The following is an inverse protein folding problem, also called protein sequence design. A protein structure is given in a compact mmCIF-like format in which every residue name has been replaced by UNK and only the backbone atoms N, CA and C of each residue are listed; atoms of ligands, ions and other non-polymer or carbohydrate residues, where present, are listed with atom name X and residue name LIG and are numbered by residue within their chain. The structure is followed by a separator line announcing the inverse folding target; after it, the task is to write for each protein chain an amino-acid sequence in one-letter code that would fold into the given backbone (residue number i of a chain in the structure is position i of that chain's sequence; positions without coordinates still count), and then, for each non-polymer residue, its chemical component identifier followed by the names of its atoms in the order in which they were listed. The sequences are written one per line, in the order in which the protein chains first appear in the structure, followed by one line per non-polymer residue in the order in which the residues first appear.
data_IF_839257875013
#
_entry.id   IF_839257875013
#
_cell.length_a   1.000
_cell.length_b   1.000
_cell.length_c   1.000
_cell.angle_alpha   90.00
_cell.angle_beta   90.00
_cell.angle_gamma   90.00
#
_symmetry.space_group_name_H-M   'P 1'
#
loop_
_entity.id
_entity.type
_entity.pdbx_description
1 polymer ?
#
# COMPACT_ATOMS: atom_id res chain seq x y z
N UNK A 1 11.05 12.11 -18.93
CA UNK A 1 11.31 10.76 -18.25
C UNK A 1 9.90 10.10 -18.64
N UNK A 2 10.46 9.17 -18.40
CA UNK A 2 9.60 7.85 -18.73
C UNK A 2 8.94 7.59 -17.07
N UNK A 3 7.59 7.50 -16.58
CA UNK A 3 6.54 7.21 -15.62
C UNK A 3 7.40 6.32 -15.20
N UNK A 4 7.48 6.31 -13.59
CA UNK A 4 7.63 4.51 -13.07
C UNK A 4 6.33 4.74 -11.95
N UNK A 5 5.81 2.99 -11.93
CA UNK A 5 4.84 2.71 -10.33
C UNK A 5 5.77 2.36 -9.30
N UNK A 6 5.30 3.38 -8.33
CA UNK A 6 6.19 2.74 -7.01
C UNK A 6 5.13 1.90 -6.20
N UNK A 7 5.14 0.97 -5.54
CA UNK A 7 4.52 0.32 -4.89
C UNK A 7 5.15 0.23 -3.50
N UNK A 8 4.36 -0.15 -2.62
CA UNK A 8 5.02 -0.52 -1.16
C UNK A 8 4.27 -1.86 -0.33
N UNK A 9 5.16 -2.60 0.36
CA UNK A 9 5.32 -3.72 0.71
C UNK A 9 5.54 -3.83 2.31
N UNK A 10 4.97 -4.02 3.24
CA UNK A 10 5.67 -3.87 4.73
C UNK A 10 4.33 -4.29 5.88
N UNK A 11 5.10 -4.82 6.69
CA UNK A 11 3.71 -5.38 7.55
C UNK A 11 3.21 -3.37 8.47
N UNK A 12 1.77 -3.66 9.21
CA UNK A 12 1.34 -2.44 9.95
C UNK A 12 2.32 -1.61 10.50
N UNK A 13 2.49 -0.19 10.29
CA UNK A 13 3.44 0.35 11.23
C UNK A 13 5.10 0.44 10.92
N UNK A 14 4.99 -0.68 9.67
CA UNK A 14 6.44 -0.50 9.25
C UNK A 14 7.33 0.54 8.58
N UNK A 15 6.41 1.80 8.25
CA UNK A 15 6.97 2.85 7.54
C UNK A 15 6.22 3.49 6.15
N UNK A 16 5.80 2.77 5.66
CA UNK A 16 4.96 2.20 4.23
C UNK A 16 4.61 3.51 3.78
N UNK A 17 3.69 4.36 4.49
CA UNK A 17 3.26 5.48 4.08
C UNK A 17 4.12 6.63 4.40
N UNK A 18 5.30 6.49 5.26
CA UNK A 18 6.25 7.29 5.78
C UNK A 18 7.21 7.18 4.35
N UNK A 19 7.72 6.23 4.18
CA UNK A 19 8.12 6.16 2.79
C UNK A 19 7.76 6.51 1.19
N UNK A 20 6.01 6.10 1.30
CA UNK A 20 5.61 6.94 0.05
C UNK A 20 5.48 8.08 0.09
N UNK A 21 5.10 8.59 0.84
CA UNK A 21 5.23 10.57 1.04
C UNK A 21 6.20 10.84 0.46
N UNK A 22 8.04 10.38 1.52
CA UNK A 22 8.97 10.86 1.10
C UNK A 22 8.98 10.70 -0.50
N UNK A 23 9.00 9.39 -1.30
CA UNK A 23 9.49 9.35 -2.15
C UNK A 23 8.51 10.18 -3.28
N UNK A 24 7.04 10.42 -3.32
CA UNK A 24 6.32 11.14 -4.53
C UNK A 24 7.15 12.73 -3.86
N UNK A 25 6.88 12.91 -3.04
CA UNK A 25 7.90 14.26 -2.73
C UNK A 25 9.49 14.44 -3.43
N UNK A 26 10.21 13.69 -3.18
CA UNK A 26 11.36 13.32 -3.84
C UNK A 26 11.68 13.16 -4.87
N UNK A 27 10.82 12.77 -6.00
CA UNK A 27 10.77 12.19 -7.08
C UNK A 27 9.48 12.90 -7.61
N UNK A 28 8.83 13.97 -7.03
CA UNK A 28 7.59 14.87 -8.00
C UNK A 28 6.40 13.93 -8.15
N UNK A 29 6.05 12.78 -7.61
CA UNK A 29 5.18 11.65 -8.07
C UNK A 29 4.02 12.36 -7.39
N UNK A 30 2.52 11.59 -7.87
CA UNK A 30 1.36 11.87 -7.74
C UNK A 30 1.36 10.41 -6.24
N UNK A 31 0.94 10.65 -4.84
CA UNK A 31 0.89 9.70 -3.96
C UNK A 31 -0.61 9.17 -3.96
N UNK A 32 -0.93 8.12 -4.24
CA UNK A 32 -2.53 7.83 -3.78
C UNK A 32 -2.74 6.58 -2.51
N UNK A 33 -3.47 7.03 -1.57
CA UNK A 33 -3.59 6.35 -0.20
C UNK A 33 -4.86 5.35 -0.37
N UNK A 34 -4.57 4.33 -0.41
CA UNK A 34 -5.75 3.11 0.42
C UNK A 34 -6.48 3.72 1.10
N UNK A 35 -6.19 3.92 2.50
CA UNK A 35 -6.86 4.39 3.49
C UNK A 35 -7.58 5.45 3.48
N UNK A 36 -6.60 6.66 3.00
CA UNK A 36 -7.53 8.51 2.46
C UNK A 36 -9.02 7.85 1.74
N UNK A 37 -8.97 7.27 0.72
CA UNK A 37 -10.13 6.78 -0.24
C UNK A 37 -11.09 5.89 0.80
N UNK A 38 -10.46 4.66 1.46
CA UNK A 38 -11.66 4.06 2.23
C UNK A 38 -12.19 4.47 3.43
N UNK A 39 -11.41 5.72 4.15
CA UNK A 39 -11.70 6.39 5.41
C UNK A 39 -12.78 7.83 4.54
N UNK A 40 -13.15 8.05 3.62
CA UNK A 40 -13.93 9.09 2.97
C UNK A 40 -14.98 8.18 2.93
N UNK A 41 -14.73 7.05 1.61
CA UNK A 41 -16.05 6.70 1.02
C UNK A 41 -16.34 5.25 1.41
N UNK A 42 -16.00 4.58 2.58
CA UNK A 42 -16.52 3.39 2.82
C UNK A 42 -16.54 2.90 4.64
N UNK A 43 -15.83 4.40 5.56
CA UNK A 43 -15.94 4.29 6.86
C UNK A 43 -17.26 3.91 7.20
N UNK A 44 -18.25 4.08 7.16
CA UNK A 44 -19.68 3.67 7.38
C UNK A 44 -19.74 2.35 7.45
N UNK A 45 -19.12 1.61 6.31
CA UNK A 45 -19.27 -0.11 6.16
C UNK A 45 -18.20 -0.81 6.39
N UNK A 46 -16.97 -0.17 7.14
CA UNK A 46 -15.61 -1.02 7.39
C UNK A 46 -16.01 -1.21 8.52
N UNK A 47 -16.76 -2.38 8.86
CA UNK A 47 -16.94 -3.05 10.73
C UNK A 47 -15.70 -4.22 10.82
N UNK A 48 -15.25 -4.99 9.93
CA UNK A 48 -14.60 -6.17 10.01
C UNK A 48 -13.60 -6.35 8.65
N UNK A 49 -12.93 -7.36 8.49
CA UNK A 49 -11.42 -7.78 7.84
C UNK A 49 -12.42 -8.04 6.58
N UNK A 50 -13.57 -9.02 6.75
CA UNK A 50 -14.21 -9.26 5.35
C UNK A 50 -15.16 -8.04 4.66
N UNK A 51 -15.22 -6.64 5.52
CA UNK A 51 -15.96 -5.73 4.84
C UNK A 51 -14.53 -4.52 4.53
N UNK A 52 -13.54 -4.80 4.67
CA UNK A 52 -12.32 -3.79 4.13
C UNK A 52 -12.10 -4.72 2.90
N UNK A 53 -11.75 -6.19 3.00
CA UNK A 53 -11.63 -6.65 1.48
C UNK A 53 -12.59 -6.18 0.94
N UNK A 54 -13.75 -6.25 1.02
CA UNK A 54 -14.82 -5.92 -0.24
C UNK A 54 -14.62 -4.61 -0.60
N UNK A 55 -14.63 -3.60 0.62
CA UNK A 55 -14.53 -2.05 0.38
C UNK A 55 -13.15 -2.08 -0.94
N UNK A 56 -11.65 -2.50 -0.06
CA UNK A 56 -11.23 -2.47 -1.10
C UNK A 56 -10.60 -3.04 -2.42
N UNK A 57 -11.44 -4.55 -2.78
CA UNK A 57 -11.44 -4.56 -3.51
C UNK A 57 -12.66 -3.95 -4.97
N UNK A 58 -13.35 -3.16 -4.15
CA UNK A 58 -14.13 -2.22 -5.10
C UNK A 58 -13.55 -0.73 -4.84
N UNK A 59 -12.55 -0.28 -4.65
CA UNK A 59 -11.82 0.51 -4.75
C UNK A 59 -10.79 0.59 -5.76
N UNK A 60 -10.41 -0.68 -5.97
CA UNK A 60 -9.25 -1.29 -6.69
C UNK A 60 -10.07 -1.54 -8.05
N UNK A 61 -11.04 -2.06 -8.78
CA UNK A 61 -12.07 -1.53 -10.22
C UNK A 61 -11.51 0.23 -10.35
N UNK A 62 -11.98 1.21 -9.71
CA UNK A 62 -12.02 2.27 -10.11
C UNK A 62 -10.33 2.77 -10.16
N UNK A 63 -9.58 2.06 -9.25
CA UNK A 63 -7.53 2.15 -9.47
C UNK A 63 -7.06 1.92 -10.41
N UNK A 64 -7.63 0.37 -11.17
CA UNK A 64 -6.76 0.58 -12.22
C UNK A 64 -6.78 1.03 -13.31
N UNK A 65 -8.10 1.77 -14.10
CA UNK A 65 -7.71 2.68 -14.69
C UNK A 65 -7.80 3.70 -14.73
N UNK A 66 -7.81 4.71 -13.47
CA UNK A 66 -7.67 5.74 -13.34
C UNK A 66 -5.70 5.84 -13.19
N UNK A 67 -4.79 4.84 -12.34
CA UNK A 67 -4.06 4.60 -12.09
C UNK A 67 -3.06 4.52 -13.51
N UNK A 68 -3.73 3.56 -14.12
CA UNK A 68 -3.21 3.72 -15.20
C UNK A 68 -3.66 4.90 -16.86
N UNK A 69 -4.32 5.83 -16.70
CA UNK A 69 -4.37 6.68 -17.24
C UNK A 69 -3.51 7.82 -16.76
N UNK A 70 -3.16 7.92 -15.31
CA UNK A 70 -2.28 8.87 -14.80
C UNK A 70 -0.77 8.60 -15.31
N UNK A 71 -0.61 7.59 -15.57
CA UNK A 71 0.80 7.07 -16.02
C UNK A 71 1.33 6.97 -17.32
N UNK A 72 0.12 6.61 -18.29
CA UNK A 72 0.10 6.70 -19.52
C UNK A 72 -0.10 8.30 -20.16
N UNK A 73 -0.21 9.15 -18.71
CA UNK A 73 -0.25 10.66 -19.34
C UNK A 73 1.22 10.94 -19.26
N UNK A 74 2.00 10.14 -18.39
CA UNK A 74 3.49 10.88 -18.30
C UNK A 74 3.63 10.67 -16.42
N UNK A 75 2.55 10.62 -15.90
CA UNK A 75 2.81 11.07 -14.33
C UNK A 75 3.33 9.85 -13.66
N UNK A 76 4.33 10.31 -12.45
CA UNK A 76 5.20 8.87 -11.83
C UNK A 76 4.00 9.11 -10.63
N UNK A 77 3.48 7.59 -10.04
CA UNK A 77 2.66 7.35 -8.81
C UNK A 77 3.02 6.48 -8.18
N UNK A 78 2.77 6.79 -6.84
CA UNK A 78 3.27 6.14 -5.57
C UNK A 78 2.07 5.58 -5.23
N UNK A 79 1.53 4.18 -5.15
CA UNK A 79 0.54 3.19 -4.62
C UNK A 79 1.03 3.08 -2.92
N UNK A 80 0.61 4.28 -2.04
CA UNK A 80 0.29 3.55 -0.52
C UNK A 80 -0.81 2.70 -0.01
N UNK A 81 -0.98 1.86 -1.16
CA UNK A 81 -1.59 0.40 -0.81
C UNK A 81 -1.03 -0.73 -0.62
N UNK A 82 -1.54 -1.75 0.44
CA UNK A 82 -0.96 -2.45 0.74
C UNK A 82 -0.68 -3.57 -0.30
N UNK A 83 0.34 -3.83 -0.41
CA UNK A 83 0.97 -5.39 -1.32
C UNK A 83 1.42 -6.46 -0.31
N UNK A 84 0.79 -6.52 0.86
CA UNK A 84 1.02 -7.74 1.66
C UNK A 84 0.98 -9.02 1.45
N UNK A 85 -0.21 -9.37 0.47
CA UNK A 85 -0.45 -10.31 0.15
C UNK A 85 -0.18 -10.80 -1.03
N UNK A 86 0.39 -11.93 -1.87
CA UNK A 86 0.20 -12.24 -3.26
C UNK A 86 -1.30 -11.84 -3.34
N UNK A 87 -2.30 -11.81 -3.77
CA UNK A 87 -3.15 -11.26 -4.22
C UNK A 87 -3.21 -10.08 -4.35
N UNK A 88 -2.79 -9.05 -3.37
CA UNK A 88 -2.79 -8.08 -3.75
C UNK A 88 -1.68 -7.09 -4.47
N UNK A 89 -0.59 -8.13 -4.72
CA UNK A 89 0.39 -8.12 -5.40
C UNK A 89 0.13 -8.29 -7.12
N UNK A 90 -0.36 -9.44 -7.39
CA UNK A 90 -1.32 -9.71 -8.36
C UNK A 90 -2.12 -8.76 -9.10
N UNK A 91 -2.72 -8.17 -8.43
CA UNK A 91 -3.59 -6.72 -8.75
C UNK A 91 -2.61 -5.71 -9.16
N UNK A 92 -1.69 -5.16 -8.37
CA UNK A 92 -0.24 -4.37 -8.75
C UNK A 92 -0.04 -4.60 -10.01
N UNK A 93 0.08 -6.01 -10.16
CA UNK A 93 0.46 -6.35 -11.36
C UNK A 93 -0.43 -6.08 -12.93
N UNK A 94 -1.72 -6.23 -12.50
CA UNK A 94 -2.81 -6.29 -13.58
C UNK A 94 -2.62 -4.59 -13.77
N UNK A 95 -2.24 -3.95 -13.23
CA UNK A 95 -1.95 -2.15 -13.24
C UNK A 95 -0.75 -2.00 -14.06
N UNK A 96 0.16 -2.84 -13.52
CA UNK A 96 1.28 -2.80 -14.69
C UNK A 96 1.31 -3.41 -15.86
N UNK A 97 0.31 -4.65 -16.23
CA UNK A 97 0.68 -5.05 -17.61
C UNK A 97 -0.47 -3.73 -18.23
N UNK A 98 -1.04 -3.35 -17.61
CA UNK A 98 -2.25 -2.21 -18.20
C UNK A 98 -1.58 -0.77 -18.95
N UNK A 99 -0.54 -0.46 -18.12
CA UNK A 99 0.39 0.54 -18.23
C UNK A 99 1.70 0.40 -19.17
N UNK A 100 1.98 -0.95 -19.07
CA UNK A 100 3.41 -0.84 -19.25
C UNK A 100 4.50 -0.51 -19.11
N UNK A 101 4.21 0.37 -17.99
CA UNK A 101 5.27 1.41 -17.59
C UNK A 101 6.59 0.65 -16.43
N UNK A 102 7.31 1.28 -16.64
CA UNK A 102 8.32 0.43 -15.35
C UNK A 102 8.02 0.89 -14.12
N UNK A 103 8.66 -0.56 -13.31
CA UNK A 103 7.87 -0.39 -11.72
C UNK A 103 8.79 -1.03 -10.54
N UNK A 104 8.68 -0.32 -9.47
CA UNK A 104 9.16 -0.90 -8.13
C UNK A 104 8.41 -0.92 -7.27
N UNK A 105 9.02 -2.35 -6.16
CA UNK A 105 8.09 -2.82 -5.39
C UNK A 105 8.82 -2.10 -3.77
N UNK A 106 8.48 -1.75 -3.29
CA UNK A 106 9.68 -1.18 -2.14
C UNK A 106 9.05 -1.92 -1.14
N UNK A 107 10.27 -2.67 -0.45
CA UNK A 107 9.47 -3.93 0.67
C UNK A 107 10.79 -3.15 1.76
N UNK A 108 9.58 -3.19 2.93
CA UNK A 108 10.05 -2.72 4.29
C UNK A 108 10.06 -3.96 5.12
N UNK A 109 11.07 -4.72 5.52
CA UNK A 109 11.67 -6.34 5.86
C UNK A 109 11.51 -5.48 7.84
N UNK A 110 10.52 -4.91 8.39
CA UNK A 110 10.44 -4.37 9.79
C UNK A 110 10.29 -5.58 10.63
N UNK A 111 10.67 -5.61 11.90
CA UNK A 111 10.71 -7.13 12.78
C UNK A 111 9.32 -6.81 13.33
N UNK A 112 8.00 -7.84 13.58
CA UNK A 112 7.10 -7.52 14.16
C UNK A 112 7.49 -6.43 15.64
N UNK A 113 8.23 -6.69 16.43
CA UNK A 113 8.26 -6.14 17.60
C UNK A 113 8.61 -4.38 17.62
N UNK A 114 9.46 -4.27 16.61
CA UNK A 114 9.34 -2.60 15.79
C UNK A 114 8.43 -2.29 15.63
N UNK A 115 7.67 -2.72 14.54
CA UNK A 115 6.16 -2.32 14.26
C UNK A 115 4.81 -2.27 15.29
N UNK A 116 5.37 -3.17 16.57
CA UNK A 116 3.92 -3.28 17.27
C UNK A 116 4.62 -2.11 18.20
N UNK A 117 5.68 -1.38 18.84
CA UNK A 117 6.22 -0.65 19.81
C UNK A 117 6.16 0.89 18.72
N UNK A 118 6.46 1.05 17.42
CA UNK A 118 5.84 2.06 16.45
C UNK A 118 4.17 2.35 16.46
N UNK A 119 3.32 1.15 16.57
CA UNK A 119 2.00 1.14 17.02
C UNK A 119 1.65 1.65 18.05
N UNK A 120 2.32 1.12 18.95
CA UNK A 120 1.90 1.82 20.03
C UNK A 120 1.87 3.14 20.76
N UNK A 121 3.34 3.52 20.06
CA UNK A 121 3.81 5.16 19.89
C UNK A 121 2.62 5.84 19.42
N UNK A 122 2.14 5.07 18.78
CA UNK A 122 1.42 6.18 17.57
C UNK A 122 0.23 6.66 17.82
N UNK A 123 -0.58 5.10 18.74
CA UNK A 123 -1.69 5.29 19.31
C UNK A 123 -2.03 5.75 20.54
N UNK A 124 -0.68 6.02 21.20
CA UNK A 124 -0.25 7.09 22.29
C UNK A 124 -0.87 8.36 22.05
N UNK A 125 -0.33 8.83 20.89
CA UNK A 125 -0.13 10.46 20.35
C UNK A 125 -1.52 11.00 20.05
N UNK A 126 -2.22 10.06 19.53
CA UNK A 126 -3.97 10.35 18.91
C UNK A 126 -3.59 10.71 17.37
N UNK A 127 -4.83 11.03 16.84
CA UNK A 127 -5.01 11.66 15.72
C UNK A 127 -4.56 10.99 14.30
N UNK A 128 -4.33 9.92 14.28
CA UNK A 128 -4.54 8.63 13.04
C UNK A 128 -6.04 8.16 13.10
N UNK A 129 -6.78 8.31 11.59
CA UNK A 129 -7.76 7.80 11.09
C UNK A 129 -8.34 6.90 11.61
N UNK A 130 -6.83 5.36 11.65
CA UNK A 130 -7.09 3.88 12.03
C UNK A 130 -6.06 3.25 13.03
N UNK A 131 -6.70 3.83 14.30
CA UNK A 131 -5.84 3.47 15.61
C UNK A 131 -6.00 1.58 15.76
N UNK A 132 -5.47 0.95 14.33
CA UNK A 132 -5.39 -0.81 14.40
C UNK A 132 -4.80 -1.03 16.28
N UNK A 133 -4.95 -2.27 16.59
CA UNK A 133 -4.62 -2.90 17.94
C UNK A 133 -3.74 -3.99 17.42
N UNK A 134 -3.49 -4.50 18.83
CA UNK A 134 -1.90 -5.33 18.61
C UNK A 134 -2.72 -6.55 17.93
N UNK A 135 -4.24 -6.87 18.44
CA UNK A 135 -4.74 -8.33 17.64
C UNK A 135 -4.76 -7.73 16.16
N UNK A 136 -5.74 -6.92 15.83
CA UNK A 136 -5.44 -6.69 14.63
C UNK A 136 -4.26 -6.44 13.80
N UNK A 137 -3.29 -6.11 14.66
CA UNK A 137 -1.50 -5.90 13.55
C UNK A 137 -0.99 -7.56 13.52
N UNK A 138 -1.34 -8.52 14.47
CA UNK A 138 -1.35 -10.20 14.62
C UNK A 138 -2.36 -10.40 13.87
N UNK A 139 -3.54 -10.03 13.20
CA UNK A 139 -4.11 -11.20 12.34
C UNK A 139 -3.73 -10.58 11.31
N UNK A 140 -3.81 -9.26 10.70
CA UNK A 140 -3.03 -8.80 9.22
C UNK A 140 -1.50 -9.47 9.03
N UNK A 141 -0.68 -9.39 10.05
CA UNK A 141 0.49 -9.92 9.83
C UNK A 141 0.64 -11.33 9.52
N UNK A 142 -0.30 -12.12 10.22
CA UNK A 142 -0.14 -13.73 9.76
C UNK A 142 -0.40 -13.92 8.57
N UNK A 143 -1.68 -13.12 8.01
CA UNK A 143 -1.62 -13.33 6.45
C UNK A 143 -0.07 -12.55 5.44
N UNK A 144 0.97 -12.00 5.83
CA UNK A 144 1.75 -11.23 5.44
C UNK A 144 2.47 -12.48 4.59
N UNK A 145 3.19 -12.22 3.32
CA UNK A 145 4.06 -12.73 2.37
C UNK A 145 5.09 -12.14 1.93
N UNK A 146 6.35 -12.27 2.00
CA UNK A 146 7.63 -11.47 1.86
C UNK A 146 7.20 -11.79 0.13
N UNK A 147 7.73 -10.42 -0.86
CA UNK A 147 7.88 -10.49 -1.90
C UNK A 147 8.43 -11.47 -2.85
N UNK A 148 8.63 -12.25 -3.61
CA UNK A 148 9.56 -12.78 -4.18
C UNK A 148 9.70 -12.53 -5.59
N UNK A 149 10.96 -12.82 -6.33
CA UNK A 149 11.91 -12.49 -7.34
C UNK A 149 10.82 -13.11 -8.74
N UNK A 150 10.26 -14.39 -7.97
CA UNK A 150 9.74 -14.77 -9.04
C UNK A 150 8.17 -14.68 -9.77
N UNK A 151 7.82 -13.70 -8.97
CA UNK A 151 6.68 -12.47 -9.18
C UNK A 151 6.40 -11.18 -9.71
N UNK A 152 7.97 -11.13 -10.46
CA UNK A 152 8.38 -10.40 -11.30
C UNK A 152 8.67 -9.10 -10.95
N UNK A 153 8.12 -8.67 -9.88
CA UNK A 153 8.36 -6.89 -9.62
C UNK A 153 10.25 -6.79 -9.48
N UNK A 154 10.39 -5.62 -9.67
CA UNK A 154 11.63 -4.94 -9.30
C UNK A 154 11.98 -4.71 -7.75
N UNK A 155 12.22 -5.60 -7.06
CA UNK A 155 12.32 -5.00 -5.56
C UNK A 155 13.55 -4.39 -5.26
N UNK A 156 12.90 -3.32 -4.25
CA UNK A 156 13.73 -2.47 -3.70
C UNK A 156 13.83 -2.63 -1.70
N UNK A 157 14.95 -3.08 -1.43
CA UNK A 157 15.09 -3.56 0.01
C UNK A 157 14.88 -2.15 0.64
N UNK A 158 14.51 -2.06 2.36
CA UNK A 158 14.77 -0.64 2.63
C UNK A 158 14.82 -1.09 4.15
#
# INVERSE_FOLDING_TARGET
MSPTLHMVCGKIASGKSTLSAKLAADIGAIMLSEDDWLGILFADQMKTGADYLRCSAKLQLVMTPHVTALLNAGVTVVLDFPANTVAQREWMRDVIRASGVAHRLHYLDVPDEVCLERLRSRNAQGGHAFSATEEQFRRFAAHFVPPTEEEGFTIMRH
#
